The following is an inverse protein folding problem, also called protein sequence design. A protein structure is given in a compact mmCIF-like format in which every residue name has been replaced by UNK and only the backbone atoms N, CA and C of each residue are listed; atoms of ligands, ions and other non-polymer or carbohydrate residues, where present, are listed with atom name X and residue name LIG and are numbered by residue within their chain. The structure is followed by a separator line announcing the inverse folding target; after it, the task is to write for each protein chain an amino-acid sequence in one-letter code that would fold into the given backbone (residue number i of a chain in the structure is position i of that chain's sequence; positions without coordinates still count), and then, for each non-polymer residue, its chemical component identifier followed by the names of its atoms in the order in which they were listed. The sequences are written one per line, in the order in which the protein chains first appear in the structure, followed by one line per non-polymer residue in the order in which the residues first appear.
data_IF_571628536472
#
_entry.id   IF_571628536472
#
_cell.length_a   1.000
_cell.length_b   1.000
_cell.length_c   1.000
_cell.angle_alpha   90.00
_cell.angle_beta   90.00
_cell.angle_gamma   90.00
#
_symmetry.space_group_name_H-M   'P 1'
#
loop_
_entity.id
_entity.type
_entity.pdbx_description
1 polymer ?
#
# COMPACT_ATOMS: atom_id res chain seq x y z
N UNK A 1 -6.32 -23.45 -8.21
CA UNK A 1 -5.63 -24.19 -9.60
C UNK A 1 -4.24 -23.32 -10.09
N UNK A 2 -4.19 -22.25 -10.70
CA UNK A 2 -2.58 -21.95 -10.99
C UNK A 2 -1.16 -21.60 -10.36
N UNK A 3 -1.90 -21.40 -8.52
CA UNK A 3 -1.06 -21.65 -7.86
C UNK A 3 -0.89 -23.07 -7.28
N UNK A 4 -1.72 -23.91 -7.33
CA UNK A 4 -1.00 -25.36 -6.43
C UNK A 4 -0.67 -26.08 -8.12
N UNK A 5 -0.71 -25.82 -9.22
CA UNK A 5 0.22 -26.25 -10.36
C UNK A 5 1.62 -25.93 -10.03
N UNK A 6 1.86 -24.72 -10.05
CA UNK A 6 3.60 -24.43 -9.58
C UNK A 6 3.81 -24.77 -8.68
N UNK A 7 3.10 -25.06 -7.43
CA UNK A 7 3.53 -25.37 -6.10
C UNK A 7 4.35 -27.11 -6.76
N UNK A 8 3.28 -27.95 -7.47
CA UNK A 8 3.55 -29.46 -7.88
C UNK A 8 4.82 -29.12 -8.81
N UNK A 9 4.87 -28.23 -9.37
CA UNK A 9 5.76 -28.18 -10.94
C UNK A 9 7.31 -27.65 -9.96
N UNK A 10 7.11 -27.18 -9.28
CA UNK A 10 8.26 -26.77 -8.61
C UNK A 10 8.88 -28.23 -7.19
N UNK A 11 7.63 -28.79 -6.92
CA UNK A 11 8.19 -29.91 -6.39
C UNK A 11 8.50 -30.78 -7.23
N UNK A 12 8.36 -31.36 -8.14
CA UNK A 12 8.82 -31.95 -9.18
C UNK A 12 9.97 -31.61 -9.75
N UNK A 13 10.67 -30.37 -9.70
CA UNK A 13 11.94 -29.78 -10.08
C UNK A 13 13.04 -29.97 -8.80
N UNK A 14 12.74 -30.59 -7.89
CA UNK A 14 13.42 -30.88 -6.77
C UNK A 14 13.69 -29.96 -5.70
N UNK A 15 12.13 -28.73 -5.60
CA UNK A 15 12.57 -27.74 -4.48
C UNK A 15 11.88 -28.34 -2.87
N UNK A 16 13.04 -28.21 -2.09
CA UNK A 16 12.30 -28.72 -1.01
C UNK A 16 11.30 -27.95 0.06
N UNK A 17 11.13 -26.57 -0.74
CA UNK A 17 10.07 -25.60 -0.21
C UNK A 17 9.53 -24.93 -1.63
N UNK A 18 8.93 -24.18 -1.56
CA UNK A 18 7.90 -23.28 -2.25
C UNK A 18 7.22 -22.17 -2.29
N UNK A 19 6.91 -20.92 -2.23
CA UNK A 19 5.91 -19.92 -2.43
C UNK A 19 5.88 -19.24 -3.75
N UNK A 20 3.98 -18.80 -4.01
CA UNK A 20 4.06 -18.54 -5.08
C UNK A 20 3.27 -17.36 -4.72
N UNK A 21 3.21 -16.10 -5.34
CA UNK A 21 2.31 -14.99 -5.32
C UNK A 21 1.69 -14.97 -6.81
N UNK A 22 -0.03 -14.44 -7.32
CA UNK A 22 -0.41 -13.95 -7.83
C UNK A 22 -0.86 -13.04 -7.69
N UNK A 23 -1.14 -11.99 -8.67
CA UNK A 23 -1.79 -10.87 -8.49
C UNK A 23 -2.27 -9.87 -9.63
N UNK A 24 -3.27 -9.89 -9.77
CA UNK A 24 -4.45 -9.38 -10.53
C UNK A 24 -4.71 -7.89 -10.48
N UNK A 25 -4.66 -7.03 -11.14
CA UNK A 25 -4.72 -5.56 -10.99
C UNK A 25 -5.98 -4.91 -12.42
N UNK A 26 -7.07 -4.23 -11.79
CA UNK A 26 -7.51 -3.88 -12.88
C UNK A 26 -8.12 -2.06 -12.84
N UNK A 27 -8.27 -0.85 -13.46
CA UNK A 27 -9.13 -0.18 -13.35
C UNK A 27 -8.83 1.06 -14.34
N UNK A 28 -9.27 2.24 -13.72
CA UNK A 28 -9.03 3.21 -14.51
C UNK A 28 -8.27 4.60 -13.96
N UNK A 29 -7.81 5.31 -14.56
CA UNK A 29 -7.26 6.30 -14.11
C UNK A 29 -7.68 7.97 -15.12
N UNK A 30 -8.26 8.48 -14.62
CA UNK A 30 -8.83 9.83 -15.29
C UNK A 30 -8.10 10.93 -15.15
N UNK A 31 -7.56 11.82 -15.56
CA UNK A 31 -6.89 12.94 -14.92
C UNK A 31 -7.62 14.10 -16.09
N UNK A 32 -7.95 15.78 -15.64
CA UNK A 32 -8.50 16.64 -16.14
C UNK A 32 -7.20 17.54 -15.47
N UNK A 33 -7.05 18.40 -16.66
CA UNK A 33 -6.92 20.00 -16.03
C UNK A 33 -7.08 20.77 -17.01
N UNK A 34 -7.46 22.07 -16.46
CA UNK A 34 -8.39 23.45 -17.11
C UNK A 34 -9.11 22.53 -17.79
N UNK A 35 -10.06 21.99 -17.33
CA UNK A 35 -10.93 21.13 -17.79
C UNK A 35 -11.34 19.99 -19.11
N UNK A 36 -9.86 20.28 -19.18
CA UNK A 36 -9.76 19.48 -20.61
C UNK A 36 -9.03 17.83 -20.00
N UNK A 37 -9.71 16.63 -20.93
CA UNK A 37 -9.30 15.61 -20.30
C UNK A 37 -7.50 15.48 -20.78
N UNK A 38 -6.83 15.17 -19.40
CA UNK A 38 -5.22 15.13 -20.13
C UNK A 38 -5.00 13.51 -19.93
N UNK A 39 -5.83 12.87 -19.50
CA UNK A 39 -5.56 11.02 -19.23
C UNK A 39 -6.58 10.28 -18.96
N UNK A 40 -7.10 9.40 -19.93
CA UNK A 40 -7.71 8.47 -19.60
C UNK A 40 -6.97 7.07 -20.08
N UNK A 41 -6.47 6.40 -19.07
CA UNK A 41 -5.56 4.94 -18.96
C UNK A 41 -6.25 3.89 -17.91
N UNK A 42 -6.86 3.12 -18.44
CA UNK A 42 -7.26 1.56 -18.71
C UNK A 42 -5.94 1.01 -18.06
N UNK A 43 -5.79 0.17 -16.79
CA UNK A 43 -4.96 -0.62 -16.36
C UNK A 43 -5.41 -2.23 -16.11
N UNK A 44 -4.42 -3.32 -16.82
CA UNK A 44 -4.85 -4.53 -16.67
C UNK A 44 -3.49 -5.55 -16.66
N UNK A 45 -3.67 -5.89 -15.18
CA UNK A 45 -2.02 -5.97 -15.02
C UNK A 45 -2.37 -7.41 -14.15
N UNK A 46 -1.40 -8.34 -14.57
CA UNK A 46 -1.17 -9.70 -14.06
C UNK A 46 0.18 -10.24 -13.49
N UNK A 47 0.80 -10.42 -12.67
CA UNK A 47 1.99 -10.50 -12.06
C UNK A 47 1.74 -12.46 -11.14
N UNK A 48 2.66 -12.83 -11.80
CA UNK A 48 3.05 -14.01 -10.64
C UNK A 48 4.49 -13.81 -10.34
N UNK A 49 4.70 -14.31 -9.22
CA UNK A 49 5.89 -14.55 -8.51
C UNK A 49 6.20 -15.74 -7.86
N UNK A 50 7.42 -16.35 -8.21
CA UNK A 50 7.57 -18.00 -7.65
C UNK A 50 8.89 -17.39 -6.79
N UNK A 51 9.28 -17.55 -5.37
CA UNK A 51 10.34 -18.15 -4.60
C UNK A 51 10.49 -19.56 -4.49
N UNK A 52 11.27 -20.24 -4.45
CA UNK A 52 11.76 -21.54 -4.58
C UNK A 52 13.16 -21.99 -3.64
N UNK A 53 12.92 -22.43 -2.79
CA UNK A 53 13.70 -23.49 -2.34
C UNK A 53 14.50 -24.48 -2.36
N UNK A 54 15.91 -24.47 -2.56
CA UNK A 54 16.85 -26.14 -2.56
C UNK A 54 17.25 -26.03 -1.17
N UNK A 55 16.90 -26.57 0.11
CA UNK A 55 17.38 -27.05 1.01
C UNK A 55 17.54 -25.20 1.62
N UNK A 56 18.46 -25.20 1.64
CA UNK A 56 18.72 -23.22 2.45
C UNK A 56 19.38 -22.41 1.52
N UNK A 57 18.97 -23.03 -0.12
CA UNK A 57 19.41 -22.18 -1.40
C UNK A 57 17.76 -21.45 -1.76
N UNK A 58 18.21 -19.94 -1.91
CA UNK A 58 16.67 -19.45 -2.50
C UNK A 58 16.69 -18.87 -3.72
N UNK A 59 15.79 -18.70 -4.29
CA UNK A 59 16.09 -17.62 -5.98
C UNK A 59 14.39 -17.22 -5.93
N UNK A 60 13.82 -16.43 -6.71
CA UNK A 60 12.81 -15.37 -7.06
C UNK A 60 12.77 -15.28 -8.33
N UNK A 61 11.73 -15.29 -9.10
CA UNK A 61 11.54 -15.25 -10.38
C UNK A 61 9.78 -14.66 -10.65
N UNK A 62 9.53 -13.71 -11.42
CA UNK A 62 8.24 -13.11 -11.90
C UNK A 62 8.36 -12.88 -13.16
N UNK A 63 7.42 -13.14 -13.49
CA UNK A 63 6.87 -12.92 -15.02
C UNK A 63 5.27 -11.86 -15.03
N UNK A 64 4.68 -11.12 -15.93
CA UNK A 64 3.63 -10.73 -15.94
C UNK A 64 2.82 -11.68 -17.02
N UNK A 65 3.55 -12.90 -17.86
CA UNK A 65 2.95 -13.90 -18.42
C UNK A 65 2.54 -15.00 -17.79
N UNK A 66 1.34 -14.98 -16.92
CA UNK A 66 0.64 -15.57 -16.43
C UNK A 66 -0.28 -17.14 -17.06
N UNK A 67 -0.06 -17.13 -18.31
CA UNK A 67 -0.22 -18.52 -19.39
C UNK A 67 -0.02 -19.80 -18.25
N UNK A 68 -0.50 -20.79 -18.77
CA UNK A 68 -0.55 -22.38 -17.90
C UNK A 68 0.81 -22.54 -18.73
N UNK A 69 1.19 -22.38 -20.12
CA UNK A 69 2.19 -22.95 -20.94
C UNK A 69 3.65 -21.94 -20.61
N UNK A 70 3.61 -20.62 -20.00
CA UNK A 70 5.06 -20.20 -19.53
C UNK A 70 5.09 -20.69 -18.37
N UNK A 71 3.97 -21.05 -17.31
CA UNK A 71 4.85 -21.70 -15.80
C UNK A 71 5.87 -22.86 -15.67
N UNK A 72 6.10 -24.00 -16.57
CA UNK A 72 7.07 -24.91 -16.43
C UNK A 72 8.08 -24.24 -16.54
N UNK A 73 8.55 -23.19 -17.29
CA UNK A 73 9.82 -22.69 -17.87
C UNK A 73 10.13 -21.57 -16.63
N UNK A 74 8.94 -20.98 -16.32
CA UNK A 74 9.46 -20.18 -14.85
C UNK A 74 10.11 -20.85 -13.64
N UNK A 75 8.91 -22.05 -13.49
CA UNK A 75 9.54 -22.81 -12.38
C UNK A 75 10.82 -23.08 -12.54
N UNK A 76 11.12 -23.95 -13.80
CA UNK A 76 12.41 -24.33 -14.37
C UNK A 76 13.41 -23.33 -13.89
N UNK A 77 13.46 -22.14 -14.33
CA UNK A 77 14.59 -20.95 -14.31
C UNK A 77 14.66 -20.92 -12.86
N UNK A 78 13.33 -20.51 -12.01
CA UNK A 78 13.83 -20.39 -10.41
C UNK A 78 14.47 -21.69 -9.78
N UNK A 79 14.19 -22.98 -9.69
CA UNK A 79 14.99 -24.08 -9.53
C UNK A 79 16.37 -23.97 -10.18
N UNK A 80 16.81 -23.68 -11.29
CA UNK A 80 18.25 -23.32 -11.47
C UNK A 80 18.74 -22.38 -10.67
N UNK A 81 18.48 -21.51 -10.57
CA UNK A 81 18.65 -20.40 -10.01
C UNK A 81 18.91 -20.56 -8.35
N UNK A 82 18.15 -21.00 -7.73
CA UNK A 82 18.55 -21.53 -6.43
C UNK A 82 19.54 -22.46 -6.57
N UNK A 83 20.12 -23.26 -7.11
CA UNK A 83 21.65 -24.13 -7.39
C UNK A 83 22.09 -23.24 -7.33
N UNK A 84 22.46 -21.51 -7.88
CA UNK A 84 23.53 -21.10 -7.68
C UNK A 84 23.77 -20.22 -6.72
N UNK A 85 22.93 -20.10 -6.14
CA UNK A 85 22.69 -18.99 -5.05
C UNK A 85 23.52 -19.83 -3.51
N UNK A 86 24.19 -18.95 -2.55
CA UNK A 86 24.51 -19.30 -1.62
C UNK A 86 23.81 -19.71 -0.46
N UNK A 87 23.90 -21.14 0.57
CA UNK A 87 22.74 -20.70 1.45
C UNK A 87 22.84 -20.70 2.52
N UNK A 88 22.12 -19.51 2.80
CA UNK A 88 21.28 -19.03 4.03
C UNK A 88 20.28 -19.71 5.14
N UNK A 89 21.17 -19.81 6.18
CA UNK A 89 20.81 -20.91 7.64
C UNK A 89 19.34 -20.20 7.94
N UNK A 90 19.10 -18.83 7.76
CA UNK A 90 17.53 -18.43 8.20
C UNK A 90 16.52 -18.60 6.91
N UNK A 91 16.72 -18.86 5.86
CA UNK A 91 15.99 -19.47 4.35
C UNK A 91 15.37 -20.32 4.87
N UNK A 92 13.84 -19.85 4.54
CA UNK A 92 12.84 -20.98 4.83
C UNK A 92 11.24 -20.49 4.46
N UNK A 93 10.10 -21.32 4.40
CA UNK A 93 9.22 -21.00 5.16
C UNK A 93 8.85 -20.96 6.62
N UNK A 94 7.68 -19.83 7.12
CA UNK A 94 7.55 -19.45 8.52
C UNK A 94 6.52 -21.61 8.69
N UNK A 95 6.86 -21.79 10.30
CA UNK A 95 5.86 -22.92 10.56
C UNK A 95 4.53 -22.62 10.17
N UNK A 96 4.23 -24.12 10.22
CA UNK A 96 2.95 -24.44 9.52
C UNK A 96 1.68 -23.98 10.59
N UNK A 97 2.32 -23.93 11.81
CA UNK A 97 1.41 -23.74 12.88
C UNK A 97 1.20 -21.97 12.98
N UNK A 98 1.85 -21.36 12.23
CA UNK A 98 1.82 -19.72 12.23
C UNK A 98 0.99 -19.10 11.36
N UNK A 99 0.86 -20.74 9.89
CA UNK A 99 0.23 -20.06 9.14
C UNK A 99 -1.28 -19.81 9.39
N UNK A 100 -2.27 -19.32 8.93
CA UNK A 100 -3.47 -18.75 8.82
C UNK A 100 -4.52 -19.80 8.29
N UNK A 101 -5.44 -20.14 9.50
CA UNK A 101 -6.48 -21.31 9.13
C UNK A 101 -7.67 -20.63 8.74
N UNK A 102 -7.93 -19.69 8.73
CA UNK A 102 -9.60 -19.21 8.67
C UNK A 102 -8.88 -17.98 7.98
N UNK A 103 -10.02 -18.32 7.38
CA UNK A 103 -10.26 -16.68 6.31
C UNK A 103 -10.68 -16.32 6.47
N UNK A 104 -11.17 -14.76 7.05
CA UNK A 104 -12.19 -13.33 7.75
C UNK A 104 -12.85 -12.59 6.07
N UNK A 105 -13.79 -12.82 6.24
CA UNK A 105 -14.61 -11.68 4.95
C UNK A 105 -14.22 -10.21 5.92
N UNK A 106 -13.11 -9.56 5.54
CA UNK A 106 -13.27 -8.10 6.09
C UNK A 106 -13.78 -7.01 5.04
N UNK A 107 -14.59 -7.35 4.22
CA UNK A 107 -15.07 -6.39 3.12
C UNK A 107 -14.76 -5.61 2.51
N UNK A 108 -13.58 -6.05 1.99
CA UNK A 108 -12.55 -5.40 1.16
C UNK A 108 -13.01 -5.20 -0.42
N UNK A 109 -13.95 -5.64 -0.91
CA UNK A 109 -14.08 -5.61 -2.31
C UNK A 109 -15.79 -5.53 -2.42
N UNK A 110 -15.88 -3.93 -2.97
CA UNK A 110 -17.22 -3.41 -3.28
C UNK A 110 -16.70 -3.05 -4.65
N UNK A 111 -17.12 -3.58 -5.61
CA UNK A 111 -16.86 -3.57 -6.97
C UNK A 111 -18.13 -2.17 -7.13
N UNK A 112 -17.73 -1.44 -8.34
CA UNK A 112 -18.45 -0.11 -9.18
C UNK A 112 -17.98 -0.24 -10.40
N UNK A 113 -19.35 -0.27 -11.22
CA UNK A 113 -19.20 0.05 -12.55
C UNK A 113 -18.89 1.57 -13.13
N UNK A 114 -17.64 2.02 -12.68
CA UNK A 114 -17.89 3.58 -13.29
C UNK A 114 -17.62 3.34 -14.44
N UNK A 115 -18.15 4.33 -15.93
CA UNK A 115 -17.72 4.72 -17.13
C UNK A 115 -16.69 5.33 -16.92
N UNK A 116 -16.18 5.94 -17.96
CA UNK A 116 -15.44 6.67 -18.54
C UNK A 116 -15.80 8.35 -18.49
N UNK A 117 -17.21 8.29 -19.47
CA UNK A 117 -17.43 9.90 -19.37
C UNK A 117 -18.35 10.36 -17.76
N UNK A 118 -18.33 9.31 -16.90
CA UNK A 118 -18.50 9.45 -15.54
C UNK A 118 -17.73 9.74 -14.69
N UNK A 119 -16.58 9.11 -14.91
CA UNK A 119 -14.92 9.43 -14.38
C UNK A 119 -14.35 11.08 -14.93
N UNK A 120 -14.05 11.39 -16.24
CA UNK A 120 -14.44 13.04 -16.66
C UNK A 120 -15.17 13.54 -15.57
N UNK A 121 -16.47 13.63 -15.73
CA UNK A 121 -17.32 14.54 -14.94
C UNK A 121 -17.00 14.57 -13.52
N UNK A 122 -16.50 13.43 -13.06
CA UNK A 122 -16.20 13.62 -11.48
C UNK A 122 -15.19 14.54 -11.42
N UNK A 123 -13.67 14.15 -12.23
CA UNK A 123 -12.66 15.09 -12.09
C UNK A 123 -13.03 16.39 -12.72
N UNK A 124 -13.69 16.82 -13.93
CA UNK A 124 -13.95 17.97 -14.11
C UNK A 124 -14.26 19.15 -13.04
N UNK A 125 -15.73 18.54 -12.31
CA UNK A 125 -16.40 19.00 -11.30
C UNK A 125 -15.56 19.14 -10.10
N UNK A 126 -14.45 18.11 -9.74
CA UNK A 126 -13.62 18.74 -8.54
C UNK A 126 -12.50 19.76 -9.14
N UNK A 127 -11.57 19.78 -9.81
CA UNK A 127 -11.35 20.78 -10.62
C UNK A 127 -11.83 22.04 -10.85
N UNK A 128 -13.13 22.23 -11.04
CA UNK A 128 -14.08 23.73 -11.49
C UNK A 128 -14.05 24.07 -9.61
N UNK A 129 -14.49 23.01 -8.95
CA UNK A 129 -14.80 23.28 -7.52
C UNK A 129 -13.04 24.02 -7.25
N UNK A 130 -12.33 23.68 -7.29
CA UNK A 130 -11.32 24.16 -7.07
C UNK A 130 -10.79 25.67 -7.50
N UNK A 131 -11.00 25.71 -8.89
CA UNK A 131 -10.67 26.84 -9.40
C UNK A 131 -11.84 28.17 -9.38
N UNK A 132 -12.90 27.86 -8.86
CA UNK A 132 -14.03 28.76 -9.22
C UNK A 132 -14.17 29.57 -7.21
N UNK A 133 -13.65 28.18 -6.50
CA UNK A 133 -13.57 28.64 -5.09
C UNK A 133 -12.94 30.06 -4.34
N UNK A 134 -11.69 31.02 -5.38
CA UNK A 134 -11.38 31.98 -5.76
C UNK A 134 -10.50 32.19 -6.49
N UNK A 135 -10.67 33.67 -6.95
CA UNK A 135 -9.89 34.24 -8.07
C UNK A 135 -8.48 34.18 -7.97
N UNK A 136 -8.06 33.92 -6.62
CA UNK A 136 -6.59 33.59 -6.68
C UNK A 136 -6.07 32.45 -7.61
N UNK A 137 -7.31 31.60 -6.73
CA UNK A 137 -6.65 30.19 -7.87
C UNK A 137 -6.67 30.00 -9.04
N UNK A 138 -5.76 30.08 -9.83
CA UNK A 138 -5.81 31.00 -11.19
C UNK A 138 -5.13 29.68 -12.23
N UNK A 139 -4.69 28.79 -11.77
CA UNK A 139 -4.35 27.80 -12.31
C UNK A 139 -4.71 26.41 -11.08
N UNK A 140 -4.17 25.28 -11.56
CA UNK A 140 -4.54 24.05 -11.92
C UNK A 140 -2.98 22.60 -12.37
N UNK A 141 -2.96 22.09 -11.32
CA UNK A 141 -1.94 20.40 -11.93
C UNK A 141 -3.24 19.73 -12.49
N UNK A 142 -4.25 19.86 -11.77
CA UNK A 142 -5.64 19.08 -12.21
C UNK A 142 -6.13 18.24 -11.11
N UNK A 143 -7.09 17.30 -11.62
CA UNK A 143 -7.93 16.82 -10.54
C UNK A 143 -8.23 14.94 -11.50
N UNK A 144 -7.91 13.95 -10.42
CA UNK A 144 -7.08 12.65 -10.70
C UNK A 144 -8.49 11.72 -10.35
N UNK A 145 -9.43 10.90 -10.60
CA UNK A 145 -10.33 9.71 -10.51
C UNK A 145 -9.38 8.86 -10.81
N UNK A 146 -8.91 7.78 -9.70
CA UNK A 146 -8.46 6.47 -9.97
C UNK A 146 -9.74 5.23 -9.29
N UNK A 147 -9.80 4.14 -10.05
CA UNK A 147 -10.45 3.19 -9.46
C UNK A 147 -9.31 1.64 -9.90
N UNK A 148 -9.61 1.01 -8.31
CA UNK A 148 -8.74 -0.08 -8.57
C UNK A 148 -9.07 -1.13 -7.81
N UNK A 149 -9.20 -2.23 -8.89
CA UNK A 149 -10.12 -3.94 -8.23
C UNK A 149 -8.81 -4.74 -7.87
N UNK A 150 -8.16 -4.85 -7.46
CA UNK A 150 -7.06 -6.72 -7.14
C UNK A 150 -7.63 -7.31 -6.61
N UNK A 151 -7.04 -8.44 -6.96
CA UNK A 151 -6.89 -9.90 -6.37
C UNK A 151 -5.40 -10.07 -5.97
N UNK A 152 -4.91 -10.50 -4.97
CA UNK A 152 -4.24 -11.71 -4.59
C UNK A 152 -4.10 -12.82 -4.31
N UNK A 153 -3.62 -13.76 -4.96
CA UNK A 153 -3.47 -14.77 -4.24
C UNK A 153 -1.93 -15.44 -3.53
N UNK A 154 -1.89 -15.90 -2.78
CA UNK A 154 -0.62 -16.73 -2.40
C UNK A 154 -0.61 -18.26 -1.63
N UNK A 155 0.36 -18.51 -2.29
CA UNK A 155 0.15 -20.22 -1.52
C UNK A 155 1.64 -20.80 -1.45
N UNK A 156 1.92 -21.56 -0.13
CA UNK A 156 3.26 -22.33 -0.22
C UNK A 156 3.21 -23.56 0.34
N UNK A 157 4.49 -24.28 -0.18
CA UNK A 157 4.48 -25.58 -0.01
C UNK A 157 3.84 -26.14 1.40
N UNK A 158 3.83 -25.04 2.53
CA UNK A 158 3.78 -25.26 3.88
C UNK A 158 2.28 -25.86 3.78
N UNK A 159 1.36 -25.60 2.92
CA UNK A 159 0.08 -26.06 3.17
C UNK A 159 -0.96 -24.54 3.05
N UNK A 160 -0.51 -23.67 2.77
CA UNK A 160 -1.52 -22.36 2.95
C UNK A 160 -1.61 -22.15 1.34
N UNK A 161 -2.86 -21.77 1.30
CA UNK A 161 -3.19 -20.87 0.34
C UNK A 161 -4.25 -20.13 0.16
N UNK A 162 -4.44 -18.77 0.10
CA UNK A 162 -5.11 -17.93 0.52
C UNK A 162 -5.11 -16.62 -0.60
N UNK A 163 -6.94 -15.93 -1.01
CA UNK A 163 -7.30 -14.88 -1.73
C UNK A 163 -7.81 -14.11 -1.09
N UNK A 164 -7.57 -12.78 -1.56
CA UNK A 164 -8.08 -11.58 -1.15
C UNK A 164 -8.53 -10.55 -2.05
N UNK A 165 -9.91 -10.40 -2.72
CA UNK A 165 -10.53 -9.61 -3.50
C UNK A 165 -10.06 -7.78 -2.83
N UNK A 166 -10.26 -7.11 -3.64
CA UNK A 166 -10.30 -6.18 -3.15
C UNK A 166 -10.54 -4.45 -4.05
N UNK A 167 -11.49 -3.50 -3.65
CA UNK A 167 -11.38 -2.55 -4.07
C UNK A 167 -10.50 -1.13 -3.36
N UNK A 168 -10.39 -0.11 -4.42
CA UNK A 168 -10.27 1.52 -4.12
C UNK A 168 -10.32 2.16 -5.40
N UNK A 169 -11.05 3.28 -4.59
CA UNK A 169 -11.09 4.48 -4.77
C UNK A 169 -10.38 5.46 -4.42
N UNK A 170 -9.72 6.29 -5.78
CA UNK A 170 -9.62 7.71 -5.10
C UNK A 170 -9.52 8.71 -5.66
N UNK A 171 -10.25 10.03 -5.20
CA UNK A 171 -10.16 11.06 -5.87
C UNK A 171 -9.39 12.19 -5.31
N UNK A 172 -8.53 12.88 -6.42
CA UNK A 172 -7.43 14.39 -5.38
C UNK A 172 -7.76 15.74 -6.81
N UNK A 173 -7.40 16.61 -6.12
CA UNK A 173 -7.28 17.65 -7.07
C UNK A 173 -6.12 18.32 -6.22
N UNK A 174 -4.83 19.44 -6.87
CA UNK A 174 -4.25 19.78 -6.96
C UNK A 174 -4.03 21.47 -7.78
N UNK A 175 -4.14 22.30 -6.47
CA UNK A 175 -4.72 23.52 -6.54
C UNK A 175 -3.32 24.68 -7.02
N UNK A 176 -3.44 25.69 -7.85
CA UNK A 176 -2.73 26.63 -7.85
C UNK A 176 -3.17 27.97 -7.84
N UNK A 177 -2.48 28.91 -6.32
CA UNK A 177 -2.50 30.27 -6.16
C UNK A 177 -1.73 31.23 -6.97
N UNK A 178 -2.38 32.31 -7.03
CA UNK A 178 -0.95 33.15 -7.23
C UNK A 178 -1.44 34.76 -6.18
N UNK A 179 -0.97 35.20 -5.60
CA UNK A 179 -1.28 36.97 -5.37
C UNK A 179 -0.19 37.52 -5.61
N UNK A 180 0.20 38.79 -6.05
CA UNK A 180 1.30 40.07 -5.69
C UNK A 180 2.66 39.07 -5.98
N UNK A 181 3.12 38.36 -7.09
CA UNK A 181 3.83 37.43 -7.80
C UNK A 181 4.69 36.52 -6.78
N UNK A 182 3.31 36.04 -5.66
CA UNK A 182 3.89 34.61 -4.71
C UNK A 182 3.09 33.74 -5.61
N UNK A 183 3.66 32.16 -6.10
CA UNK A 183 2.79 31.53 -6.38
C UNK A 183 2.49 30.22 -5.00
N UNK A 184 1.84 29.39 -4.86
CA UNK A 184 1.78 28.53 -3.93
C UNK A 184 0.86 26.96 -4.72
N UNK A 185 0.73 26.27 -3.81
CA UNK A 185 0.39 25.35 -4.72
C UNK A 185 0.08 23.90 -3.52
N UNK A 186 -0.83 23.66 -3.40
CA UNK A 186 -1.59 22.41 -2.35
C UNK A 186 -2.84 21.34 -3.12
N UNK A 187 -2.82 20.33 -2.28
CA UNK A 187 -3.87 19.56 -2.97
C UNK A 187 -4.67 18.94 -1.69
N UNK A 188 -5.79 18.18 -2.22
CA UNK A 188 -6.57 17.30 -1.14
C UNK A 188 -6.81 16.89 -1.96
N UNK A 189 -7.47 15.08 -1.51
CA UNK A 189 -7.85 13.83 -1.47
C UNK A 189 -8.84 13.14 -0.41
N UNK A 190 -9.95 12.05 -1.26
CA UNK A 190 -10.28 11.07 -0.44
C UNK A 190 -9.45 9.56 -0.80
N UNK A 191 -9.57 8.63 -0.17
CA UNK A 191 -9.09 7.49 -0.60
C UNK A 191 -10.02 6.53 0.35
N UNK A 192 -11.45 5.28 -0.39
CA UNK A 192 -12.23 4.61 0.18
C UNK A 192 -11.83 3.59 -0.36
N UNK A 193 -12.24 2.15 0.05
CA UNK A 193 -12.80 1.01 -0.64
C UNK A 193 -14.08 0.66 -1.15
N UNK A 194 -14.73 1.59 -0.85
CA UNK A 194 -16.40 1.79 -1.47
C UNK A 194 -16.08 3.17 -1.85
N UNK A 195 -16.71 3.15 -3.46
CA UNK A 195 -17.06 4.29 -3.78
C UNK A 195 -18.26 4.94 -3.31
N UNK A 196 -19.43 4.80 -2.89
CA UNK A 196 -20.11 5.47 -2.63
C UNK A 196 -19.75 6.36 -1.02
N UNK A 197 -18.62 5.69 -0.52
CA UNK A 197 -18.22 6.82 0.43
C UNK A 197 -16.66 7.62 -0.09
N UNK A 198 -16.46 7.73 -1.43
CA UNK A 198 -15.70 8.74 -1.82
C UNK A 198 -16.16 9.91 -1.32
N UNK A 199 -15.01 10.81 -0.61
CA UNK A 199 -15.82 12.13 -0.68
C UNK A 199 -15.70 12.89 -1.74
N UNK A 200 -16.87 13.84 -1.83
CA UNK A 200 -17.73 14.94 -3.49
C UNK A 200 -16.49 15.32 -3.89
N UNK A 201 -16.27 15.56 -5.03
CA UNK A 201 -15.91 16.32 -5.96
C UNK A 201 -15.51 17.73 -5.46
N UNK A 202 -16.83 17.86 -5.40
CA UNK A 202 -16.59 19.73 -4.84
C UNK A 202 -16.50 19.80 -3.28
N UNK A 203 -16.51 18.59 -2.44
CA UNK A 203 -15.51 18.99 -1.26
C UNK A 203 -14.06 18.87 -1.10
N UNK A 204 -13.38 17.65 -2.28
CA UNK A 204 -12.10 17.90 -2.76
C UNK A 204 -11.24 18.97 -3.40
N UNK A 205 -11.70 19.85 -4.09
CA UNK A 205 -11.59 20.25 -4.83
C UNK A 205 -11.82 21.90 -4.52
N UNK A 206 -12.99 22.22 -3.25
CA UNK A 206 -12.52 23.14 -2.15
C UNK A 206 -11.57 23.72 -1.07
N UNK A 207 -11.10 22.38 -1.24
CA UNK A 207 -10.63 21.59 0.40
C UNK A 207 -9.12 22.09 -0.16
N UNK A 208 -9.15 21.15 -1.46
CA UNK A 208 -7.40 21.97 -2.28
C UNK A 208 -7.11 23.05 -1.97
N UNK A 209 -8.29 23.93 -2.70
CA UNK A 209 -8.04 25.37 -2.89
C UNK A 209 -8.26 26.40 -1.44
N UNK A 210 -8.67 25.90 -0.32
CA UNK A 210 -8.23 26.48 1.43
C UNK A 210 -7.40 26.38 1.45
N UNK A 211 -6.28 25.14 0.97
CA UNK A 211 -5.03 24.91 1.79
C UNK A 211 -4.37 25.38 0.89
N UNK A 212 -4.35 25.77 -0.42
CA UNK A 212 -3.55 26.25 -1.47
C UNK A 212 -3.39 28.20 -1.09
N UNK A 213 -4.91 28.26 -0.52
CA UNK A 213 -5.15 29.94 -0.28
C UNK A 213 -3.95 30.46 0.83
N UNK A 214 -4.31 28.93 1.95
CA UNK A 214 -3.65 29.38 3.33
C UNK A 214 -2.13 29.43 3.65
N UNK A 215 -1.61 29.13 2.15
CA UNK A 215 -0.15 28.70 1.97
C UNK A 215 0.55 30.83 1.49
N UNK A 216 -0.76 31.43 0.81
CA UNK A 216 -0.31 32.91 0.55
C UNK A 216 -0.12 33.61 1.91
N UNK A 217 1.25 34.50 1.67
CA UNK A 217 2.21 35.44 2.43
C UNK A 217 2.70 34.45 3.48
N UNK A 218 3.13 33.25 3.27
CA UNK A 218 4.08 32.61 4.02
C UNK A 218 5.40 33.36 4.19
N UNK A 219 5.77 32.98 5.68
CA UNK A 219 7.14 34.11 5.77
C UNK A 219 7.43 33.49 6.55
N UNK A 220 9.30 33.65 6.07
CA UNK A 220 10.00 32.63 7.52
C UNK A 220 10.18 32.94 9.06
N UNK A 221 10.14 32.72 10.32
CA UNK A 221 10.35 32.75 11.16
C UNK A 221 11.70 32.91 11.88
N UNK A 222 11.81 33.24 12.90
CA UNK A 222 13.27 33.55 13.61
C UNK A 222 13.59 32.10 14.05
N UNK A 223 14.94 31.52 13.84
CA UNK A 223 14.87 30.83 14.37
C UNK A 223 15.24 30.60 16.09
N UNK A 224 14.69 29.44 16.32
CA UNK A 224 14.28 29.23 18.30
C UNK A 224 13.66 28.08 18.24
N UNK A 225 13.78 27.72 19.74
CA UNK A 225 12.56 27.02 20.51
C UNK A 225 11.38 26.91 20.59
N UNK A 226 10.47 26.22 19.81
CA UNK A 226 9.04 25.89 19.79
C UNK A 226 8.52 25.35 20.22
N UNK A 227 6.95 25.02 19.88
CA UNK A 227 6.07 24.19 20.13
C UNK A 227 6.25 24.13 18.79
N UNK A 228 5.88 22.59 18.16
CA UNK A 228 5.48 22.37 16.44
C UNK A 228 3.94 21.27 16.87
N UNK A 229 3.42 22.16 15.96
CA UNK A 229 2.00 20.81 16.30
C UNK A 229 2.22 20.28 14.71
N UNK A 230 2.35 18.68 14.65
CA UNK A 230 2.14 18.32 13.17
C UNK A 230 0.78 18.16 12.76
N UNK A 231 0.32 18.74 11.90
CA UNK A 231 -1.27 18.19 10.94
C UNK A 231 -0.99 16.73 10.93
N UNK A 232 -2.42 16.05 11.05
CA UNK A 232 -2.90 14.80 11.04
C UNK A 232 -1.84 14.13 10.01
N UNK A 233 -2.20 14.59 8.76
CA UNK A 233 -1.17 14.48 7.18
C UNK A 233 -0.06 13.91 7.37
N UNK A 234 0.78 15.04 8.02
CA UNK A 234 2.11 14.99 8.32
C UNK A 234 2.58 14.12 9.39
N UNK A 235 1.89 13.67 10.69
CA UNK A 235 2.33 12.98 11.40
C UNK A 235 1.80 11.37 11.11
N UNK A 236 1.23 10.87 9.72
CA UNK A 236 2.11 9.74 9.96
C UNK A 236 3.01 9.53 9.40
N UNK A 237 3.64 10.68 9.20
CA UNK A 237 4.81 10.46 8.51
C UNK A 237 6.11 10.04 9.63
N UNK A 238 5.47 10.63 10.83
CA UNK A 238 6.66 10.39 11.63
C UNK A 238 6.24 8.80 12.78
N UNK A 239 4.66 8.23 12.48
CA UNK A 239 4.87 6.81 12.83
C UNK A 239 5.33 6.40 12.01
N UNK A 240 5.29 6.38 9.91
CA UNK A 240 6.13 5.45 9.63
C UNK A 240 7.56 5.63 9.33
N UNK A 241 8.03 6.31 10.10
CA UNK A 241 9.83 6.45 10.37
C UNK A 241 10.01 5.64 11.92
N UNK A 242 8.67 5.40 12.91
CA UNK A 242 8.69 4.55 14.21
C UNK A 242 8.60 3.28 13.32
N UNK A 243 7.40 2.83 12.94
CA UNK A 243 7.43 1.46 11.91
C UNK A 243 8.52 1.10 11.36
N UNK A 244 9.59 1.70 11.06
CA UNK A 244 10.60 1.32 10.11
C UNK A 244 11.91 0.99 11.05
N UNK A 245 12.00 2.18 12.36
CA UNK A 245 13.30 1.78 13.06
C UNK A 245 12.82 0.44 14.21
N UNK A 246 11.09 -0.30 14.14
CA UNK A 246 11.27 -1.37 14.71
C UNK A 246 10.57 -2.57 13.62
N UNK A 247 10.77 -2.52 12.42
CA UNK A 247 10.94 -3.45 11.73
C UNK A 247 12.22 -4.61 11.56
N UNK A 248 11.84 -6.07 11.61
CA UNK A 248 12.86 -6.76 11.54
C UNK A 248 14.26 -6.57 10.75
N UNK A 249 14.04 -5.80 9.07
CA UNK A 249 15.24 -5.91 8.39
C UNK A 249 16.19 -4.59 8.64
N UNK A 250 15.61 -3.54 9.75
CA UNK A 250 16.58 -2.31 10.30
C UNK A 250 16.65 -3.40 11.34
N UNK A 251 16.33 -3.78 12.19
CA UNK A 251 17.16 -4.60 13.66
C UNK A 251 18.22 -5.17 12.70
N UNK A 252 17.80 -6.34 12.43
CA UNK A 252 19.17 -7.64 12.09
C UNK A 252 20.18 -6.77 11.49
N UNK A 253 20.45 -5.49 10.31
CA UNK A 253 21.07 -5.29 9.94
C UNK A 253 21.83 -4.25 11.08
N UNK A 254 21.42 -4.08 11.79
CA UNK A 254 21.88 -2.64 12.86
C UNK A 254 21.80 -1.37 12.41
N UNK A 255 20.26 -1.13 11.34
CA UNK A 255 20.78 0.25 10.61
C UNK A 255 19.31 0.70 11.67
N UNK A 256 18.66 1.30 12.80
CA UNK A 256 17.90 1.38 13.72
C UNK A 256 18.29 1.93 14.90
N UNK A 257 17.75 3.21 15.37
CA UNK A 257 18.26 3.76 16.41
C UNK A 257 17.09 2.88 17.82
N UNK A 258 16.34 1.99 17.17
CA UNK A 258 15.52 1.18 18.31
C UNK A 258 15.84 0.16 18.24
N UNK A 259 17.19 0.05 18.11
CA UNK A 259 17.65 -1.64 18.34
C UNK A 259 17.62 -1.55 19.83
N UNK A 260 18.04 -3.01 20.60
CA UNK A 260 17.40 -3.99 21.57
C UNK A 260 16.01 -2.40 22.60
N UNK A 261 15.15 -1.79 21.88
CA UNK A 261 14.21 -1.06 22.52
C UNK A 261 13.07 -1.96 23.21
N UNK A 262 12.72 -3.09 22.84
CA UNK A 262 11.58 -3.72 23.49
C UNK A 262 11.93 -3.55 24.94
N UNK A 263 10.42 -3.42 25.74
CA UNK A 263 10.19 -3.23 27.09
C UNK A 263 10.72 -1.60 27.55
N UNK A 264 11.14 -1.08 26.48
CA UNK A 264 11.63 0.34 26.68
C UNK A 264 10.81 1.67 26.60
N UNK A 265 10.40 2.58 27.38
CA UNK A 265 9.84 3.70 27.39
C UNK A 265 10.28 4.83 26.44
N UNK A 266 9.72 4.59 24.69
CA UNK A 266 10.52 5.28 23.81
C UNK A 266 8.93 6.78 23.81
N UNK A 267 7.78 7.04 23.93
CA UNK A 267 6.89 7.48 23.94
C UNK A 267 6.31 8.29 25.21
N UNK A 268 5.60 9.48 25.53
CA UNK A 268 4.72 9.73 26.43
C UNK A 268 4.02 8.62 26.89
N UNK A 269 3.42 8.88 28.40
CA UNK A 269 2.48 7.41 28.75
C UNK A 269 1.24 7.28 28.31
N UNK A 270 0.78 8.67 27.74
CA UNK A 270 -0.65 8.48 27.17
C UNK A 270 -0.44 7.89 25.36
N UNK A 271 0.50 8.09 25.35
CA UNK A 271 0.91 7.46 23.95
C UNK A 271 0.32 5.82 23.73
N UNK A 272 -0.40 5.35 22.47
CA UNK A 272 -0.72 3.97 22.29
C UNK A 272 -0.74 3.05 20.86
N UNK A 273 -0.19 2.62 20.86
CA UNK A 273 0.01 2.07 19.17
C UNK A 273 -0.96 0.70 18.94
N UNK A 274 -1.68 0.63 18.06
CA UNK A 274 -2.28 -0.56 18.27
C UNK A 274 -2.44 -0.93 16.61
N UNK A 275 -2.27 -1.94 16.65
CA UNK A 275 -2.35 -3.20 14.79
C UNK A 275 -3.71 -3.72 14.99
N UNK A 276 -4.91 -3.34 13.72
CA UNK A 276 -5.69 -3.92 13.85
C UNK A 276 -6.54 -4.82 12.65
N UNK A 277 -5.13 -5.60 12.42
CA UNK A 277 -5.63 -5.90 10.91
C UNK A 277 -6.71 -6.61 10.34
N UNK A 278 -7.63 -7.12 10.95
CA UNK A 278 -8.92 -7.21 10.94
C UNK A 278 -9.98 -6.08 10.78
N UNK A 279 -9.35 -5.00 10.92
CA UNK A 279 -10.95 -3.99 10.46
C UNK A 279 -11.77 -3.79 9.28
N UNK A 280 -13.26 -3.97 9.68
CA UNK A 280 -13.96 -3.93 8.19
C UNK A 280 -13.59 -3.47 7.28
N UNK A 281 -13.44 -2.89 5.76
CA UNK A 281 -13.09 -2.26 4.85
C UNK A 281 -12.12 -1.22 5.16
N UNK A 282 -11.03 -1.93 6.30
CA UNK A 282 -9.60 -1.48 6.47
C UNK A 282 -9.00 -1.02 5.29
N UNK A 283 -8.30 -0.10 4.39
CA UNK A 283 -7.13 0.12 3.40
C UNK A 283 -6.07 -0.80 3.92
N UNK A 284 -5.45 -0.92 4.88
CA UNK A 284 -4.46 -1.42 5.19
C UNK A 284 -5.27 -3.43 5.79
N UNK A 285 -6.14 -3.65 6.07
CA UNK A 285 -6.82 -4.60 6.24
C UNK A 285 -6.74 -5.74 6.04
N UNK A 286 -6.06 -7.15 6.32
CA UNK A 286 -5.57 -8.26 5.70
C UNK A 286 -5.61 -9.33 7.10
N UNK A 287 -5.98 -10.92 6.75
CA UNK A 287 -6.19 -11.60 7.51
C UNK A 287 -5.12 -13.01 7.48
N UNK A 288 -4.30 -12.32 6.39
CA UNK A 288 -2.40 -13.07 6.59
C UNK A 288 -2.04 -11.92 5.77
N UNK A 289 -0.64 -12.30 6.02
CA UNK A 289 0.67 -11.46 5.72
C UNK A 289 1.16 -11.68 4.37
N UNK A 290 2.47 -11.64 3.99
CA UNK A 290 3.19 -11.69 2.82
C UNK A 290 3.47 -13.41 2.50
N UNK A 291 3.82 -13.63 4.10
CA UNK A 291 4.48 -15.45 3.91
C UNK A 291 3.26 -16.23 4.21
N UNK A 292 1.67 -15.86 4.68
CA UNK A 292 0.72 -16.47 4.80
C UNK A 292 0.33 -17.05 6.10
N UNK A 293 0.92 -16.41 6.56
CA UNK A 293 1.05 -16.18 8.15
C UNK A 293 0.16 -15.41 9.04
N UNK A 294 -1.01 -15.58 9.90
CA UNK A 294 -1.92 -15.11 10.64
C UNK A 294 -1.91 -14.12 11.08
N UNK A 295 -2.49 -12.98 10.76
CA UNK A 295 -2.66 -11.62 11.00
C UNK A 295 -3.19 -11.32 12.40
N UNK A 296 -2.79 -10.67 13.87
CA UNK A 296 -3.45 -10.69 14.47
C UNK A 296 -3.18 -9.40 15.31
N UNK A 297 -4.35 -8.59 16.16
CA UNK A 297 -4.07 -7.52 16.69
C UNK A 297 -2.62 -7.32 18.03
N UNK A 298 -1.86 -6.46 17.83
CA UNK A 298 -1.22 -5.89 18.70
C UNK A 298 -1.41 -4.41 18.85
N UNK A 299 -0.62 -4.99 20.27
CA UNK A 299 -0.26 -3.35 21.12
C UNK A 299 1.14 -2.90 20.98
N UNK A 300 1.54 -2.49 19.67
CA UNK A 300 2.89 -2.16 19.73
C UNK A 300 3.64 -1.51 20.63
N UNK A 301 2.95 -0.45 21.13
CA UNK A 301 3.14 0.20 22.34
C UNK A 301 2.00 0.83 23.09
N UNK A 302 2.34 0.29 24.17
CA UNK A 302 1.28 0.74 25.71
C UNK A 302 1.91 1.89 26.44
N UNK A 303 1.28 2.78 27.03
CA UNK A 303 1.65 3.87 27.90
C UNK A 303 3.24 4.50 27.28
N UNK A 304 3.41 4.15 26.54
CA UNK A 304 4.43 4.72 25.80
C UNK A 304 6.10 3.78 25.85
N UNK A 305 5.37 2.18 26.25
CA UNK A 305 6.84 1.22 25.86
C UNK A 305 6.41 0.47 24.84
N UNK A 306 7.33 0.22 24.46
CA UNK A 306 7.70 -0.68 22.92
C UNK A 306 7.52 -2.11 23.65
N UNK A 307 6.28 -2.47 23.17
CA UNK A 307 5.95 -4.28 23.53
C UNK A 307 6.95 -5.12 22.96
N UNK A 308 6.89 -4.40 21.14
CA UNK A 308 7.16 -5.32 19.76
C UNK A 308 7.69 -5.11 18.63
N UNK A 309 8.83 -5.90 18.44
CA UNK A 309 8.76 -5.25 17.01
C UNK A 309 7.87 -5.87 15.37
N UNK A 310 7.86 -5.18 14.62
CA UNK A 310 7.32 -5.90 13.16
C UNK A 310 8.18 -6.79 12.53
N UNK A 311 7.73 -8.28 12.79
CA UNK A 311 9.17 -9.43 12.52
C UNK A 311 8.09 -10.17 11.01
N UNK A 312 8.99 -10.29 10.37
CA UNK A 312 8.67 -11.52 9.73
C UNK A 312 9.44 -13.09 9.94
N UNK A 313 9.48 -13.97 8.78
CA UNK A 313 9.93 -15.26 9.76
C UNK A 313 11.48 -15.38 8.90
#
# INVERSE_FOLDING_TARGET
MLIEEVLELAKRHGATDCEVTWVNRSGVDTTVRLGKVEKLEFHNDALISITVYKGKRKASVSSTNSNAAALPQLVATACAMAEHTEMDKYAGLPDRSELATTSHDLCLDYPYSLDADYAIKIAQECEAAALEFDPKINNSEGATISTLASTRSYGNSAGFLGSVASTRYYLSCTALAECKGEKQRDADYSLTRNFTKLATAQQIGANAAKKTLARLGARTIKTGKVSVIFAAEVASSLLSSFLAAISGSNLYRKTSFLLDAVDQKIFADFINIKEQPHKLSGIGSSWFDAEGVATRSKDIVTAGVLNTYLLNS
#
